data_IF_219627614316
#
_entry.id   IF_219627614316
#
_cell.length_a   1.000
_cell.length_b   1.000
_cell.length_c   1.000
_cell.angle_alpha   90.00
_cell.angle_beta   90.00
_cell.angle_gamma   90.00
#
_symmetry.space_group_name_H-M   'P 1'
#
loop_
_entity.id
_entity.type
_entity.pdbx_description
1 polymer ?
#
# COMPACT_ATOMS: atom_id res chain seq x y z
N UNK A 1 -24.10 -26.24 -18.58
CA UNK A 1 -23.68 -25.14 -18.14
C UNK A 1 -23.05 -24.53 -17.41
N UNK A 2 -21.99 -23.46 -17.56
CA UNK A 2 -20.85 -22.71 -17.18
C UNK A 2 -21.27 -22.11 -15.48
N UNK A 3 -20.62 -22.13 -14.37
CA UNK A 3 -20.84 -21.85 -13.24
C UNK A 3 -19.49 -20.69 -12.56
N UNK A 4 -20.16 -19.86 -12.15
CA UNK A 4 -19.04 -18.78 -11.53
C UNK A 4 -19.02 -19.15 -9.95
N UNK A 5 -17.82 -19.22 -9.15
CA UNK A 5 -18.13 -19.41 -7.73
C UNK A 5 -16.87 -18.63 -6.70
N UNK A 6 -17.71 -17.75 -6.12
CA UNK A 6 -16.42 -16.83 -5.42
C UNK A 6 -16.18 -17.26 -3.89
N UNK A 7 -15.25 -17.35 -3.51
CA UNK A 7 -14.99 -18.24 -1.98
C UNK A 7 -14.32 -17.08 -1.28
N UNK A 8 -14.79 -16.79 -0.24
CA UNK A 8 -14.20 -15.43 0.49
C UNK A 8 -14.04 -15.87 1.93
N UNK A 9 -12.76 -15.50 2.78
CA UNK A 9 -12.41 -15.24 4.13
C UNK A 9 -13.92 -15.01 4.72
N UNK A 10 -14.03 -13.86 4.36
CA UNK A 10 -15.15 -12.69 5.36
C UNK A 10 -15.40 -12.24 4.02
N UNK A 11 -16.67 -12.17 3.62
CA UNK A 11 -17.69 -11.81 2.43
C UNK A 11 -16.83 -10.05 2.38
N UNK A 12 -16.13 -9.63 1.23
CA UNK A 12 -16.19 -8.27 0.31
C UNK A 12 -17.18 -8.36 -0.89
N UNK A 13 -17.81 -7.17 -0.17
CA UNK A 13 -18.96 -6.52 -0.76
C UNK A 13 -18.90 -6.27 -2.42
N UNK A 14 -17.37 -5.35 -2.41
CA UNK A 14 -16.82 -4.77 -3.62
C UNK A 14 -16.75 -5.62 -4.60
N UNK A 15 -15.58 -6.63 -4.23
CA UNK A 15 -15.27 -7.87 -5.07
C UNK A 15 -16.06 -8.45 -5.33
N UNK A 16 -17.50 -8.53 -4.73
CA UNK A 16 -18.32 -9.55 -4.87
C UNK A 16 -19.23 -9.13 -5.87
N UNK A 17 -19.52 -7.51 -5.80
CA UNK A 17 -20.26 -6.70 -6.71
C UNK A 17 -19.31 -6.86 -8.28
N UNK A 18 -17.80 -6.80 -8.16
CA UNK A 18 -17.10 -6.71 -9.34
C UNK A 18 -17.61 -8.30 -10.15
N UNK A 19 -17.73 -9.45 -9.47
CA UNK A 19 -17.61 -11.02 -10.02
C UNK A 19 -19.42 -10.76 -10.71
N UNK A 20 -20.40 -10.59 -9.71
CA UNK A 20 -21.69 -10.19 -10.21
C UNK A 20 -21.96 -9.49 -11.45
N UNK A 21 -21.22 -8.24 -11.75
CA UNK A 21 -21.01 -8.15 -12.83
C UNK A 21 -20.31 -8.35 -14.01
N UNK A 22 -19.39 -9.31 -13.80
CA UNK A 22 -19.07 -10.06 -14.84
C UNK A 22 -19.74 -11.49 -15.48
N UNK A 23 -20.32 -11.71 -14.30
CA UNK A 23 -21.08 -12.93 -14.47
C UNK A 23 -22.78 -12.24 -15.05
N UNK A 24 -23.21 -11.36 -14.77
CA UNK A 24 -24.52 -11.11 -15.67
C UNK A 24 -24.21 -10.51 -16.85
N UNK A 25 -22.73 -9.39 -17.35
CA UNK A 25 -22.32 -9.62 -18.75
C UNK A 25 -22.48 -10.69 -19.52
N UNK A 26 -22.18 -11.87 -19.17
CA UNK A 26 -21.77 -13.24 -20.16
C UNK A 26 -23.25 -14.04 -19.70
N UNK A 27 -23.89 -13.31 -18.61
CA UNK A 27 -25.33 -14.77 -18.36
C UNK A 27 -24.81 -15.70 -18.14
N UNK A 28 -23.81 -15.84 -17.13
CA UNK A 28 -23.01 -16.89 -15.99
C UNK A 28 -23.78 -16.89 -15.00
N UNK A 29 -24.29 -18.29 -14.41
CA UNK A 29 -24.74 -18.60 -13.06
C UNK A 29 -23.95 -18.38 -11.87
N UNK A 30 -23.66 -17.35 -11.00
CA UNK A 30 -22.99 -16.94 -9.93
C UNK A 30 -23.60 -17.51 -8.56
N UNK A 31 -22.59 -18.20 -7.84
CA UNK A 31 -22.64 -18.66 -6.57
C UNK A 31 -21.48 -18.02 -5.66
N UNK A 32 -21.53 -17.75 -4.77
CA UNK A 32 -20.86 -17.13 -3.46
C UNK A 32 -20.48 -17.63 -2.18
N UNK A 33 -19.59 -17.54 -1.40
CA UNK A 33 -19.43 -18.54 0.00
C UNK A 33 -18.24 -18.03 0.87
N UNK A 34 -18.44 -18.26 2.02
CA UNK A 34 -18.07 -17.77 3.14
C UNK A 34 -17.37 -18.68 4.02
N UNK A 35 -15.62 -18.41 4.24
CA UNK A 35 -15.28 -19.33 4.73
C UNK A 35 -14.86 -19.26 6.45
N UNK A 36 -14.77 -18.39 6.97
CA UNK A 36 -14.59 -17.62 7.50
C UNK A 36 -15.07 -19.03 9.38
N UNK A 37 -15.95 -19.74 8.98
CA UNK A 37 -16.38 -20.75 9.77
C UNK A 37 -15.48 -22.11 10.21
N UNK A 38 -13.96 -21.75 9.52
CA UNK A 38 -13.20 -22.59 9.11
C UNK A 38 -11.81 -22.01 9.85
N UNK A 39 -11.36 -22.51 11.38
CA UNK A 39 -9.68 -21.72 11.63
C UNK A 39 -9.08 -22.25 10.99
N UNK A 40 -8.36 -23.10 10.67
CA UNK A 40 -7.51 -23.61 10.07
C UNK A 40 -7.00 -22.99 8.55
N UNK A 41 -5.65 -22.29 8.06
CA UNK A 41 -5.87 -21.78 6.91
C UNK A 41 -5.78 -23.42 5.59
N UNK A 42 -5.29 -24.50 6.20
CA UNK A 42 -4.84 -24.99 4.95
C UNK A 42 -6.49 -26.05 4.72
N UNK A 43 -7.11 -25.93 5.78
CA UNK A 43 -8.68 -26.93 5.58
C UNK A 43 -9.10 -25.70 5.23
N UNK A 44 -9.42 -24.31 5.25
CA UNK A 44 -10.15 -23.71 4.16
C UNK A 44 -9.54 -23.84 2.72
N UNK A 45 -8.39 -24.11 2.44
CA UNK A 45 -7.86 -24.23 1.01
C UNK A 45 -8.15 -25.30 0.73
N UNK A 46 -8.46 -26.63 1.37
CA UNK A 46 -8.65 -28.14 0.91
C UNK A 46 -10.86 -27.75 1.20
N UNK A 47 -11.24 -27.08 2.03
CA UNK A 47 -12.43 -26.62 1.49
C UNK A 47 -12.99 -26.51 0.41
N UNK A 48 -12.07 -25.14 -0.23
CA UNK A 48 -11.87 -24.75 -1.52
C UNK A 48 -12.36 -25.31 -2.74
N UNK A 49 -11.49 -26.68 -2.46
CA UNK A 49 -11.16 -27.83 -3.81
C UNK A 49 -12.16 -28.65 -3.88
N UNK A 50 -12.53 -28.75 -2.73
CA UNK A 50 -13.80 -29.72 -2.18
C UNK A 50 -15.63 -28.91 -2.81
N UNK A 51 -15.44 -27.69 -2.66
CA UNK A 51 -17.01 -26.91 -3.18
C UNK A 51 -16.26 -27.19 -4.89
N UNK A 52 -15.27 -26.94 -5.69
CA UNK A 52 -14.81 -26.78 -6.67
C UNK A 52 -15.09 -28.39 -7.69
N UNK A 53 -14.87 -29.48 -6.79
CA UNK A 53 -14.78 -31.01 -7.43
C UNK A 53 -16.64 -31.08 -7.19
N UNK A 54 -16.89 -31.18 -6.13
CA UNK A 54 -18.19 -31.17 -6.22
C UNK A 54 -19.22 -30.85 -7.12
N UNK A 55 -18.95 -29.27 -7.47
CA UNK A 55 -19.51 -28.70 -8.53
C UNK A 55 -19.24 -29.47 -9.86
N UNK A 56 -17.96 -29.96 -10.39
CA UNK A 56 -17.56 -30.49 -11.08
C UNK A 56 -18.10 -32.09 -11.36
N UNK A 57 -18.44 -32.65 -10.82
CA UNK A 57 -18.80 -33.87 -10.76
C UNK A 57 -20.54 -33.70 -11.05
N UNK A 58 -21.35 -32.40 -10.46
CA UNK A 58 -22.61 -31.75 -10.86
C UNK A 58 -22.53 -31.33 -11.89
N UNK A 59 -21.79 -30.50 -13.09
CA UNK A 59 -21.85 -29.95 -13.93
C UNK A 59 -22.08 -31.20 -15.32
N UNK A 60 -22.82 -30.64 -16.38
CA UNK A 60 -22.39 -32.03 -17.80
C UNK A 60 -20.78 -31.91 -18.09
N UNK A 61 -20.83 -33.15 -18.65
CA UNK A 61 -19.16 -33.44 -19.18
C UNK A 61 -18.77 -32.21 -20.11
N UNK A 62 -17.42 -31.91 -20.24
CA UNK A 62 -16.98 -30.26 -20.65
C UNK A 62 -17.78 -29.10 -20.35
N UNK A 63 -18.39 -28.82 -19.54
CA UNK A 63 -19.07 -27.66 -18.78
C UNK A 63 -17.44 -26.99 -18.03
N UNK A 64 -17.83 -25.77 -17.76
CA UNK A 64 -16.77 -25.68 -17.05
C UNK A 64 -17.18 -24.43 -15.59
N UNK A 65 -16.28 -24.89 -14.34
CA UNK A 65 -16.48 -24.01 -13.64
C UNK A 65 -15.30 -22.88 -13.48
N UNK A 66 -15.62 -21.87 -13.04
CA UNK A 66 -14.68 -20.61 -12.47
C UNK A 66 -14.58 -20.10 -11.31
N UNK A 67 -13.63 -20.35 -10.36
CA UNK A 67 -13.41 -20.25 -8.82
C UNK A 67 -12.16 -18.57 -8.90
N UNK A 68 -13.11 -18.28 -7.96
CA UNK A 68 -12.58 -17.05 -7.42
C UNK A 68 -12.21 -16.47 -6.25
N UNK A 69 -11.41 -15.64 -5.74
CA UNK A 69 -11.36 -15.46 -4.45
C UNK A 69 -11.09 -13.74 -4.21
N UNK A 70 -11.41 -13.51 -2.54
CA UNK A 70 -11.26 -12.27 -2.26
C UNK A 70 -9.84 -11.19 -3.08
N UNK A 71 -8.82 -11.59 -3.99
CA UNK A 71 -7.63 -11.14 -4.13
C UNK A 71 -8.27 -11.05 -5.92
N UNK A 72 -9.16 -11.73 -6.62
CA UNK A 72 -9.85 -11.75 -7.86
C UNK A 72 -10.29 -10.28 -8.28
N UNK A 73 -9.86 -9.34 -8.72
CA UNK A 73 -10.49 -8.31 -9.16
C UNK A 73 -10.98 -8.33 -11.02
N UNK A 74 -11.71 -8.46 -11.47
CA UNK A 74 -11.91 -8.47 -13.39
C UNK A 74 -11.99 -6.80 -13.68
N UNK A 75 -11.29 -6.84 -14.65
CA UNK A 75 -11.39 -5.43 -15.02
C UNK A 75 -11.84 -5.74 -17.14
N UNK A 76 -11.05 -6.24 -17.52
CA UNK A 76 -11.27 -6.17 -18.70
C UNK A 76 -11.84 -7.73 -18.86
N UNK A 77 -13.26 -7.57 -19.23
CA UNK A 77 -13.83 -8.79 -18.95
C UNK A 77 -13.62 -9.57 -20.65
N UNK A 78 -13.13 -10.87 -19.95
CA UNK A 78 -13.61 -11.79 -21.35
C UNK A 78 -14.19 -12.99 -21.12
N UNK A 79 -15.10 -13.50 -22.00
CA UNK A 79 -15.89 -14.43 -22.25
C UNK A 79 -14.96 -15.81 -21.50
N UNK A 80 -15.39 -16.79 -20.73
CA UNK A 80 -15.05 -18.21 -20.46
C UNK A 80 -14.60 -18.70 -21.79
N UNK A 81 -15.56 -19.09 -22.78
CA UNK A 81 -15.46 -19.44 -24.05
C UNK A 81 -14.37 -19.39 -24.57
N UNK A 82 -13.83 -18.08 -24.60
CA UNK A 82 -12.31 -17.13 -25.23
C UNK A 82 -11.60 -17.76 -24.54
N UNK A 83 -11.78 -17.94 -23.14
CA UNK A 83 -10.52 -18.39 -22.05
C UNK A 83 -10.10 -19.45 -22.42
N UNK A 84 -10.70 -20.69 -21.96
CA UNK A 84 -11.06 -21.75 -22.17
C UNK A 84 -10.82 -22.57 -23.82
N UNK A 85 -10.66 -21.58 -24.71
CA UNK A 85 -10.65 -21.66 -26.22
C UNK A 85 -9.47 -23.21 -26.22
N UNK A 86 -9.93 -24.59 -26.58
CA UNK A 86 -8.73 -25.47 -26.73
C UNK A 86 -7.83 -25.63 -25.55
N UNK A 87 -8.74 -25.96 -24.47
CA UNK A 87 -7.86 -26.20 -23.15
C UNK A 87 -8.85 -26.33 -22.00
N UNK A 88 -9.09 -27.02 -21.30
CA UNK A 88 -9.56 -27.67 -20.03
C UNK A 88 -9.46 -26.69 -18.63
N UNK A 89 -7.96 -25.98 -18.57
CA UNK A 89 -7.61 -25.60 -17.67
C UNK A 89 -7.03 -23.90 -17.63
N UNK A 90 -7.19 -23.47 -16.85
CA UNK A 90 -6.51 -21.89 -16.98
C UNK A 90 -6.26 -21.88 -15.64
N UNK A 91 -4.75 -21.89 -15.89
CA UNK A 91 -3.77 -21.57 -14.47
C UNK A 91 -2.68 -20.61 -14.65
N UNK A 92 -2.29 -19.62 -14.07
CA UNK A 92 -1.52 -18.46 -14.88
C UNK A 92 0.05 -18.39 -13.68
N UNK A 93 1.50 -18.59 -14.15
CA UNK A 93 2.41 -17.95 -13.41
C UNK A 93 2.07 -15.95 -13.02
N UNK A 94 2.56 -16.07 -11.66
CA UNK A 94 3.34 -14.62 -11.84
C UNK A 94 4.31 -14.42 -11.22
N UNK A 95 4.49 -12.85 -11.18
CA UNK A 95 6.26 -12.45 -10.95
C UNK A 95 6.11 -13.18 -9.41
N UNK A 96 7.51 -13.01 -9.06
CA UNK A 96 7.91 -13.85 -7.94
C UNK A 96 9.18 -12.70 -7.44
N UNK A 97 9.79 -12.57 -6.40
CA UNK A 97 10.97 -11.78 -5.55
C UNK A 97 11.76 -12.43 -5.39
N UNK A 98 12.24 -12.57 -6.64
CA UNK A 98 13.70 -13.29 -6.24
C UNK A 98 15.06 -12.47 -7.15
N UNK A 99 15.89 -12.33 -6.43
CA UNK A 99 17.14 -11.36 -6.95
C UNK A 99 17.48 -12.18 -7.81
N UNK A 100 17.81 -13.52 -8.69
CA UNK A 100 18.09 -14.33 -9.26
C UNK A 100 17.48 -14.69 -10.83
N UNK A 101 16.21 -13.95 -11.00
CA UNK A 101 15.55 -13.78 -11.91
C UNK A 101 14.19 -14.80 -12.41
N UNK A 102 14.11 -15.56 -11.09
CA UNK A 102 13.35 -16.67 -11.18
C UNK A 102 13.40 -17.52 -10.09
N UNK A 103 12.02 -18.02 -9.50
CA UNK A 103 10.80 -18.80 -10.27
C UNK A 103 9.38 -17.95 -10.27
N UNK A 104 9.26 -17.85 -11.44
CA UNK A 104 7.59 -17.30 -11.05
C UNK A 104 6.26 -18.56 -10.43
N UNK A 105 5.46 -18.13 -9.85
CA UNK A 105 4.86 -18.94 -8.92
C UNK A 105 3.20 -18.58 -9.73
N UNK A 106 2.54 -19.63 -9.30
CA UNK A 106 1.13 -20.04 -9.58
C UNK A 106 0.28 -18.81 -8.64
N UNK A 107 -0.41 -18.53 -9.37
CA UNK A 107 -1.28 -17.25 -8.67
C UNK A 107 -2.92 -17.84 -8.40
N UNK A 108 -3.02 -17.92 -7.10
CA UNK A 108 -4.54 -18.59 -6.87
C UNK A 108 -5.95 -18.05 -6.47
N UNK A 109 -5.50 -16.48 -6.55
CA UNK A 109 -6.55 -15.91 -6.99
C UNK A 109 -7.92 -16.10 -8.09
N UNK A 110 -7.68 -17.42 -8.93
CA UNK A 110 -8.44 -17.64 -10.04
C UNK A 110 -7.86 -19.16 -9.91
N UNK A 111 -8.83 -19.99 -10.71
CA UNK A 111 -8.49 -21.11 -11.23
C UNK A 111 -9.86 -21.37 -11.91
N UNK A 112 -9.82 -22.25 -13.43
CA UNK A 112 -11.03 -22.11 -14.38
C UNK A 112 -10.71 -23.46 -14.82
N UNK A 113 -11.47 -24.64 -14.50
CA UNK A 113 -11.33 -25.69 -14.95
C UNK A 113 -12.74 -26.68 -15.59
N UNK A 114 -12.44 -27.30 -17.02
CA UNK A 114 -13.63 -27.75 -17.62
C UNK A 114 -13.87 -29.18 -16.92
N UNK A 115 -14.83 -29.79 -17.05
CA UNK A 115 -15.97 -30.74 -16.36
C UNK A 115 -15.02 -32.03 -17.10
N UNK A 116 -13.27 -32.19 -16.60
CA UNK A 116 -13.31 -33.81 -17.37
C UNK A 116 -12.81 -34.68 -16.62
N UNK A 117 -12.20 -35.70 -16.84
CA UNK A 117 -12.33 -37.04 -15.47
C UNK A 117 -10.57 -36.59 -15.49
N UNK A 118 -10.10 -36.28 -16.15
CA UNK A 118 -8.29 -35.35 -15.88
C UNK A 118 -8.21 -34.24 -14.63
N UNK A 119 -9.47 -33.37 -14.89
CA UNK A 119 -9.38 -32.45 -13.73
C UNK A 119 -9.48 -32.81 -12.58
N UNK A 120 -10.81 -33.82 -12.63
CA UNK A 120 -10.95 -34.34 -11.14
C UNK A 120 -10.88 -35.44 -10.82
N UNK A 121 -9.76 -36.13 -11.12
CA UNK A 121 -8.67 -36.51 -10.96
C UNK A 121 -7.64 -35.66 -10.29
N UNK A 122 -6.96 -34.83 -10.68
CA UNK A 122 -5.70 -33.73 -10.20
C UNK A 122 -6.82 -33.16 -8.71
N UNK A 123 -8.03 -32.30 -9.31
CA UNK A 123 -8.60 -31.96 -7.88
C UNK A 123 -8.50 -32.68 -6.53
N UNK A 124 -8.81 -34.15 -6.86
CA UNK A 124 -9.03 -35.50 -5.74
C UNK A 124 -7.87 -35.33 -5.29
N UNK A 125 -6.75 -35.44 -6.32
CA UNK A 125 -4.82 -35.77 -5.42
C UNK A 125 -4.75 -34.30 -4.66
N UNK A 126 -5.22 -33.59 -5.08
CA UNK A 126 -4.74 -32.58 -4.54
C UNK A 126 -5.14 -32.16 -2.80
N UNK A 127 -6.62 -32.31 -3.12
CA UNK A 127 -7.75 -32.46 -1.65
C UNK A 127 -6.44 -33.49 -0.72
N UNK A 128 -6.55 -34.37 -1.36
CA UNK A 128 -5.79 -35.89 -0.37
C UNK A 128 -4.45 -35.47 0.33
N UNK A 129 -3.92 -34.57 -0.73
CA UNK A 129 -2.61 -34.70 -0.05
C UNK A 129 -2.84 -33.19 0.71
N UNK A 130 -3.07 -32.30 0.46
CA UNK A 130 -3.79 -31.03 1.59
C UNK A 130 -4.71 -31.79 3.05
N UNK A 131 -5.08 -32.72 2.61
CA UNK A 131 -5.45 -33.63 3.93
C UNK A 131 -4.13 -34.35 4.53
N UNK A 132 -3.06 -34.53 3.66
CA UNK A 132 -1.97 -35.72 4.46
C UNK A 132 -1.44 -34.37 5.20
N UNK A 133 -1.39 -33.43 4.60
CA UNK A 133 -0.58 -32.25 5.37
C UNK A 133 -0.91 -31.83 6.46
N UNK A 134 -2.52 -32.12 6.75
CA UNK A 134 -2.61 -31.49 8.07
C UNK A 134 -2.60 -32.66 9.49
N UNK A 135 -2.18 -33.91 9.26
CA UNK A 135 -2.25 -34.77 9.91
C UNK A 135 -0.71 -35.49 10.30
N UNK A 136 0.17 -34.77 8.96
CA UNK A 136 1.56 -35.38 8.90
C UNK A 136 2.15 -33.72 8.97
N UNK A 137 2.97 -33.11 9.95
CA UNK A 137 3.27 -31.90 9.60
C UNK A 137 4.54 -31.87 9.09
N UNK A 138 4.22 -32.43 7.75
CA UNK A 138 5.25 -31.88 6.69
C UNK A 138 4.99 -30.47 6.01
N UNK A 139 5.92 -30.08 6.70
CA UNK A 139 5.69 -28.26 6.60
C UNK A 139 6.53 -28.10 5.25
N UNK A 140 6.40 -27.51 3.91
CA UNK A 140 6.64 -27.08 2.71
C UNK A 140 6.39 -27.63 1.48
N UNK A 141 5.11 -28.27 1.48
CA UNK A 141 3.90 -28.05 -0.10
C UNK A 141 3.34 -27.18 -0.07
N UNK A 142 3.49 -25.78 -0.64
CA UNK A 142 2.22 -24.81 -1.17
C UNK A 142 1.49 -25.37 -1.80
N UNK A 143 0.42 -24.74 -1.42
CA UNK A 143 -0.98 -24.68 -2.38
C UNK A 143 -0.67 -24.44 -3.44
N UNK A 144 0.39 -23.25 -3.88
CA UNK A 144 0.78 -22.95 -5.20
C UNK A 144 1.38 -24.13 -5.94
N UNK A 145 2.52 -24.88 -5.46
CA UNK A 145 3.32 -26.22 -6.19
C UNK A 145 1.91 -27.08 -6.11
N UNK A 146 0.82 -27.17 -6.10
CA UNK A 146 0.00 -28.32 -5.98
C UNK A 146 -0.58 -27.48 -7.66
N UNK A 147 -1.19 -26.38 -8.03
CA UNK A 147 -1.61 -26.12 -9.18
C UNK A 147 -1.17 -26.25 -9.98
N UNK A 148 0.42 -26.29 -9.59
CA UNK A 148 1.21 -26.49 -11.06
C UNK A 148 0.57 -28.19 -11.78
N UNK A 149 0.28 -29.25 -10.93
CA UNK A 149 -0.12 -30.11 -11.80
C UNK A 149 -1.36 -30.02 -13.01
N UNK A 150 -2.28 -28.64 -13.14
CA UNK A 150 -2.76 -28.21 -14.30
C UNK A 150 -1.77 -27.75 -15.12
N UNK A 151 -2.54 -27.58 -16.55
CA UNK A 151 -1.46 -27.23 -17.46
C UNK A 151 -1.72 -25.49 -17.32
N UNK A 152 -0.44 -24.53 -17.09
CA UNK A 152 -0.23 -23.48 -16.65
C UNK A 152 0.27 -22.87 -17.95
N UNK A 153 -0.23 -21.38 -17.52
CA UNK A 153 0.72 -20.31 -18.54
C UNK A 153 1.21 -19.52 -17.90
N UNK A 154 1.75 -19.18 -18.62
CA UNK A 154 3.14 -18.72 -18.31
C UNK A 154 3.04 -17.19 -17.50
N UNK A 155 3.62 -16.55 -17.22
CA UNK A 155 3.86 -15.07 -16.96
C UNK A 155 3.27 -13.96 -17.76
N UNK A 156 2.62 -13.54 -18.25
CA UNK A 156 2.18 -12.29 -19.22
C UNK A 156 1.35 -13.38 -20.01
N UNK A 157 0.74 -14.27 -20.00
CA UNK A 157 -0.19 -14.65 -21.04
C UNK A 157 -0.51 -13.92 -21.89
N UNK A 158 -1.39 -13.66 -22.72
CA UNK A 158 -2.13 -12.76 -23.38
C UNK A 158 -3.11 -14.36 -24.33
N UNK A 159 -4.72 -13.64 -24.14
CA UNK A 159 -5.16 -14.30 -25.42
C UNK A 159 -6.27 -13.29 -26.08
N UNK A 160 -5.67 -13.29 -27.26
CA UNK A 160 -5.88 -11.97 -28.30
C UNK A 160 -5.24 -11.05 -27.73
N UNK A 161 -5.57 -9.81 -27.31
CA UNK A 161 -4.85 -8.53 -27.07
C UNK A 161 -5.14 -8.74 -25.17
N UNK A 162 -5.28 -9.25 -24.46
CA UNK A 162 -5.81 -9.04 -23.27
C UNK A 162 -4.94 -10.32 -22.63
N UNK A 163 -4.18 -9.78 -21.14
CA UNK A 163 -3.32 -10.48 -20.40
C UNK A 163 -4.16 -11.34 -19.90
N UNK A 164 -4.29 -12.44 -19.03
CA UNK A 164 -5.25 -13.55 -18.52
C UNK A 164 -5.06 -12.79 -17.20
N UNK A 165 -4.24 -12.96 -16.45
CA UNK A 165 -3.87 -12.49 -14.59
C UNK A 165 -2.68 -12.42 -14.76
N UNK A 166 -2.74 -10.64 -13.99
CA UNK A 166 -1.42 -9.61 -13.52
C UNK A 166 -1.47 -9.21 -12.25
N UNK A 167 -0.58 -9.33 -11.76
CA UNK A 167 -0.44 -9.04 -10.37
C UNK A 167 -0.53 -7.06 -10.27
N UNK A 168 -0.81 -6.57 -9.27
CA UNK A 168 -0.96 -5.54 -9.13
C UNK A 168 0.35 -4.55 -8.72
N UNK A 169 1.59 -5.59 -8.42
CA UNK A 169 2.94 -5.00 -7.87
C UNK A 169 3.18 -4.64 -9.53
N UNK A 170 3.01 -4.98 -10.65
CA UNK A 170 3.80 -4.46 -11.81
C UNK A 170 3.44 -3.04 -11.82
N UNK A 171 3.89 -1.85 -12.23
CA UNK A 171 4.05 -0.55 -11.77
C UNK A 171 2.99 0.35 -13.26
N UNK A 172 2.77 -0.87 -14.25
CA UNK A 172 2.00 -0.01 -15.04
C UNK A 172 0.82 -1.12 -15.43
N UNK A 173 0.69 -1.83 -15.18
CA UNK A 173 -0.65 -2.45 -15.24
C UNK A 173 -2.11 -1.83 -15.41
N UNK A 174 -2.39 -0.78 -15.34
CA UNK A 174 -3.51 -0.26 -15.59
C UNK A 174 -3.42 0.34 -16.68
N UNK A 175 -2.40 0.11 -17.49
CA UNK A 175 -2.38 0.90 -19.24
C UNK A 175 -2.52 -0.45 -19.93
N UNK A 176 -2.68 -1.02 -19.85
CA UNK A 176 -2.75 -2.62 -20.12
C UNK A 176 -4.47 -3.30 -20.16
N UNK A 177 -4.61 -3.91 -21.52
CA UNK A 177 -5.83 -4.70 -21.24
C UNK A 177 -5.81 -5.91 -20.30
N UNK A 178 -6.37 -6.02 -19.35
CA UNK A 178 -6.09 -7.58 -18.47
C UNK A 178 -7.69 -7.55 -18.07
N UNK A 179 -7.72 -9.36 -18.20
CA UNK A 179 -8.45 -9.80 -17.92
C UNK A 179 -8.92 -9.79 -16.35
N UNK A 180 -7.62 -10.52 -15.46
CA UNK A 180 -7.39 -10.24 -13.57
C UNK A 180 -6.77 -9.51 -13.39
N UNK A 181 -6.94 -9.22 -12.38
CA UNK A 181 -6.23 -8.06 -11.36
C UNK A 181 -5.87 -9.26 -10.40
N UNK A 182 -4.76 -9.83 -9.72
CA UNK A 182 -4.48 -10.19 -8.53
C UNK A 182 -3.99 -9.00 -7.60
N UNK A 183 -4.77 -8.62 -7.07
CA UNK A 183 -4.70 -8.47 -5.58
C UNK A 183 -3.99 -8.80 -4.40
N UNK A 184 -3.08 -10.03 -4.36
CA UNK A 184 -2.76 -10.81 -3.70
C UNK A 184 -1.35 -9.89 -3.53
N UNK A 185 -0.31 -9.99 -2.03
CA UNK A 185 0.41 -9.99 -2.00
C UNK A 185 1.58 -10.76 -2.78
N UNK A 186 2.57 -10.37 -3.27
CA UNK A 186 3.68 -11.54 -3.88
C UNK A 186 4.44 -12.11 -2.67
N UNK A 187 4.11 -13.62 -3.16
CA UNK A 187 5.06 -14.68 -2.38
C UNK A 187 6.36 -13.85 -2.47
N UNK A 188 6.99 -14.42 -1.03
CA UNK A 188 8.54 -14.49 -0.89
C UNK A 188 8.94 -15.31 -0.89
N UNK A 189 10.05 -15.14 -1.62
CA UNK A 189 11.48 -16.70 -1.60
C UNK A 189 11.25 -16.80 0.37
N UNK A 190 11.35 -18.05 0.64
CA UNK A 190 11.94 -18.16 2.16
C UNK A 190 12.61 -17.05 2.61
N UNK A 191 13.90 -16.60 2.09
CA UNK A 191 15.41 -15.24 2.59
C UNK A 191 14.43 -14.20 2.59
N UNK A 192 13.39 -13.59 1.19
CA UNK A 192 13.54 -12.11 1.53
C UNK A 192 12.62 -11.37 2.78
N UNK A 193 12.93 -10.42 2.78
CA UNK A 193 11.60 -9.68 3.61
C UNK A 193 10.53 -9.04 3.05
N UNK A 194 9.50 -9.62 3.39
CA UNK A 194 7.71 -9.67 3.14
C UNK A 194 7.70 -8.04 3.05
N UNK A 195 8.04 -7.61 1.76
CA UNK A 195 6.89 -6.40 1.64
C UNK A 195 5.71 -6.02 1.42
N UNK A 196 4.82 -6.98 1.88
CA UNK A 196 3.49 -7.35 2.30
C UNK A 196 3.33 -6.09 3.37
N UNK A 197 4.15 -5.35 3.81
CA UNK A 197 4.58 -4.45 5.03
C UNK A 197 3.37 -2.91 4.22
N UNK A 198 4.10 -2.95 2.91
CA UNK A 198 2.97 -1.96 2.21
C UNK A 198 2.09 -2.54 1.59
N UNK A 199 1.55 -3.41 1.45
CA UNK A 199 0.12 -3.42 0.52
C UNK A 199 -0.84 -4.14 1.58
N UNK A 200 -1.92 -2.79 2.49
CA UNK A 200 -2.40 -3.29 3.16
C UNK A 200 -4.00 -2.96 2.80
N UNK A 201 -5.09 -3.73 3.58
CA UNK A 201 -6.10 -4.05 3.17
C UNK A 201 -6.96 -2.46 2.56
N UNK A 202 -6.83 -1.44 3.15
CA UNK A 202 -7.46 -0.12 2.26
C UNK A 202 -7.13 -0.36 0.91
N UNK A 203 -5.78 0.06 0.94
CA UNK A 203 -5.27 -0.12 -0.27
C UNK A 203 -5.88 -0.89 -1.54
N UNK A 204 -5.95 -2.36 -0.77
CA UNK A 204 -6.53 -3.28 -1.56
C UNK A 204 -8.12 -2.72 -1.46
N UNK A 205 -8.93 -2.36 -1.09
CA UNK A 205 -10.07 -1.92 -0.95
C UNK A 205 -9.89 -0.31 -1.75
N UNK A 206 -9.11 -0.05 -2.25
CA UNK A 206 -9.21 1.23 -2.97
C UNK A 206 -8.97 1.06 -4.22
N UNK A 207 -7.98 -0.13 -4.70
CA UNK A 207 -7.68 -0.84 -6.25
C UNK A 207 -8.87 -1.61 -6.36
N UNK A 208 -9.97 -2.29 -5.63
CA UNK A 208 -11.12 -2.59 -6.27
C UNK A 208 -12.13 -1.50 -6.29
N UNK A 209 -12.23 -0.38 -5.69
CA UNK A 209 -12.91 0.21 -5.74
C UNK A 209 -12.75 1.09 -7.13
N UNK A 210 -11.21 1.39 -7.48
CA UNK A 210 -10.85 2.31 -8.73
C UNK A 210 -11.66 0.88 -10.03
N UNK A 211 -10.68 -0.20 -9.67
CA UNK A 211 -11.37 -0.99 -10.90
C UNK A 211 -12.69 -1.19 -11.02
N UNK A 212 -13.45 -1.00 -10.38
CA UNK A 212 -15.17 -1.59 -10.22
C UNK A 212 -15.08 -0.13 -10.44
N UNK A 213 -14.81 1.20 -10.68
CA UNK A 213 -14.98 2.64 -11.01
C UNK A 213 -14.77 2.40 -12.57
N UNK A 214 -14.06 1.98 -13.11
CA UNK A 214 -13.38 1.24 -14.43
C UNK A 214 -14.30 0.82 -14.81
N UNK A 215 -14.45 -0.91 -14.65
CA UNK A 215 -15.36 -1.61 -15.37
C UNK A 215 -16.83 -1.44 -15.58
N UNK A 216 -17.30 -0.88 -14.26
CA UNK A 216 -18.80 -1.16 -13.78
C UNK A 216 -19.03 0.07 -14.81
N UNK A 217 -18.71 1.64 -14.22
CA UNK A 217 -18.81 2.58 -14.36
C UNK A 217 -18.08 3.65 -15.42
N UNK A 218 -17.32 3.09 -16.13
CA UNK A 218 -16.67 3.90 -17.40
C UNK A 218 -15.57 4.93 -16.78
N UNK A 219 -15.27 4.74 -15.42
CA UNK A 219 -14.66 5.87 -15.08
C UNK A 219 -13.11 5.74 -15.13
N UNK A 220 -12.41 6.90 -15.41
CA UNK A 220 -10.72 6.83 -15.06
C UNK A 220 -10.45 6.22 -13.62
N UNK A 221 -9.32 5.24 -14.34
CA UNK A 221 -8.66 4.19 -12.94
C UNK A 221 -7.20 4.84 -12.84
N UNK A 222 -6.99 5.65 -11.57
CA UNK A 222 -5.71 5.83 -10.98
C UNK A 222 -5.90 7.53 -11.52
N UNK A 223 -6.60 8.33 -11.36
CA UNK A 223 -6.52 9.07 -12.11
C UNK A 223 -5.93 10.49 -10.74
N UNK A 224 -4.61 10.98 -11.90
CA UNK A 224 -4.58 12.32 -10.34
C UNK A 224 -5.34 12.66 -9.90
N UNK A 225 -5.38 12.67 -8.00
CA UNK A 225 -6.71 13.81 -7.50
C UNK A 225 -6.61 14.85 -7.80
N UNK A 226 -8.29 15.44 -8.42
CA UNK A 226 -8.33 16.94 -8.72
C UNK A 226 -8.24 17.82 -7.18
N UNK A 227 -7.09 18.07 -6.79
CA UNK A 227 -7.02 19.17 -6.00
C UNK A 227 -6.70 20.98 -6.17
N UNK A 228 -7.09 22.01 -5.59
CA UNK A 228 -6.92 23.25 -6.10
C UNK A 228 -5.51 23.08 -6.48
N UNK A 229 -4.95 24.14 -7.65
CA UNK A 229 -3.56 25.09 -7.71
C UNK A 229 -3.02 24.86 -7.09
N UNK A 230 -1.67 24.75 -6.35
CA UNK A 230 -0.82 25.33 -5.67
C UNK A 230 -0.32 26.38 -6.05
N UNK A 231 0.45 27.08 -4.80
CA UNK A 231 0.76 28.98 -5.60
C UNK A 231 1.90 28.57 -5.92
N UNK A 232 2.09 29.44 -6.59
CA UNK A 232 3.60 29.70 -7.39
C UNK A 232 4.45 30.42 -6.89
N UNK A 233 3.79 30.89 -5.36
CA UNK A 233 5.31 30.77 -4.65
C UNK A 233 6.13 30.61 -3.87
N UNK A 234 6.97 30.22 -4.31
CA UNK A 234 8.55 29.03 -3.74
C UNK A 234 8.45 28.98 -2.26
N UNK A 235 7.76 29.72 -1.69
CA UNK A 235 7.53 29.96 -0.63
C UNK A 235 6.42 30.74 0.19
N UNK A 236 5.75 30.29 1.02
CA UNK A 236 4.45 30.42 1.83
C UNK A 236 4.52 30.68 3.60
N UNK A 237 4.16 31.15 4.15
CA UNK A 237 4.01 31.30 5.67
C UNK A 237 2.53 31.67 5.60
N UNK A 238 1.84 30.43 6.51
CA UNK A 238 0.31 30.70 6.96
C UNK A 238 0.96 30.95 8.48
N UNK A 239 -0.14 31.88 9.04
CA UNK A 239 -1.00 31.93 10.38
C UNK A 239 1.50 32.14 11.01
N UNK A 240 2.16 33.03 10.33
CA UNK A 240 3.58 33.07 11.06
C UNK A 240 3.72 33.52 12.69
N UNK A 241 3.09 33.58 13.20
CA UNK A 241 2.83 34.09 14.75
C UNK A 241 2.37 33.24 15.75
N UNK A 242 2.27 32.15 14.64
CA UNK A 242 1.51 30.76 15.90
C UNK A 242 2.33 30.11 16.88
N UNK A 243 2.23 29.46 17.68
CA UNK A 243 3.00 28.99 18.71
C UNK A 243 3.72 27.64 18.26
N UNK A 244 2.74 26.67 17.49
CA UNK A 244 3.49 25.61 17.20
C UNK A 244 3.57 26.04 15.45
N UNK A 245 4.86 25.69 14.98
CA UNK A 245 4.88 25.74 13.41
C UNK A 245 5.09 24.14 13.15
N UNK A 246 4.42 24.08 11.74
CA UNK A 246 4.49 23.01 11.01
C UNK A 246 5.75 23.21 9.96
N UNK A 247 6.44 22.40 9.39
CA UNK A 247 7.45 22.55 8.11
C UNK A 247 7.49 22.12 7.14
N UNK A 248 7.29 22.02 6.17
CA UNK A 248 7.74 21.22 5.12
C UNK A 248 8.35 21.71 3.93
N UNK A 249 8.97 20.98 2.87
CA UNK A 249 9.57 21.07 1.49
C UNK A 249 8.81 19.98 0.89
N UNK A 250 8.56 20.38 -0.49
CA UNK A 250 8.82 19.40 -2.08
C UNK A 250 9.17 20.10 -2.92
N UNK A 251 9.91 19.64 -4.00
CA UNK A 251 9.93 20.04 -5.58
C UNK A 251 8.57 19.35 -6.64
N UNK A 252 8.93 19.89 -7.39
CA UNK A 252 7.89 19.47 -8.53
C UNK A 252 7.88 18.69 -9.81
N UNK A 253 9.06 17.84 -8.55
CA UNK A 253 9.44 15.98 -8.77
C UNK A 253 8.08 15.42 -8.08
N UNK A 254 7.35 15.70 -7.07
CA UNK A 254 6.74 14.70 -6.07
C UNK A 254 4.93 15.93 -5.75
N UNK A 255 5.18 16.97 -6.65
CA UNK A 255 3.84 17.87 -6.74
C UNK A 255 2.39 17.21 -6.66
N UNK A 256 2.25 16.29 -7.15
CA UNK A 256 1.17 14.90 -7.34
C UNK A 256 0.59 15.21 -6.27
N UNK A 257 1.47 14.35 -5.25
CA UNK A 257 0.67 14.19 -3.65
C UNK A 257 1.29 15.02 -2.63
N UNK A 258 2.10 15.94 -2.84
CA UNK A 258 2.54 17.04 -2.18
C UNK A 258 1.37 17.73 -2.36
N UNK A 259 0.58 17.88 -3.07
CA UNK A 259 -0.63 18.63 -3.59
C UNK A 259 -2.17 18.19 -2.54
N UNK A 260 -2.01 17.48 -2.43
CA UNK A 260 -2.97 16.71 -1.13
C UNK A 260 -2.60 16.90 0.21
N UNK A 261 -0.64 16.75 0.66
CA UNK A 261 -0.36 17.02 1.92
C UNK A 261 -0.56 18.37 2.49
N UNK A 262 -0.26 19.61 1.62
CA UNK A 262 -0.63 20.74 1.49
C UNK A 262 -1.81 21.16 1.65
N UNK A 263 -2.67 20.74 1.11
CA UNK A 263 -4.30 21.06 1.66
C UNK A 263 -4.70 20.44 2.82
N UNK A 264 -4.09 19.40 2.59
CA UNK A 264 -5.01 18.63 4.12
C UNK A 264 -3.78 19.14 5.51
N UNK A 265 -3.01 19.65 5.20
CA UNK A 265 -2.00 19.96 6.50
C UNK A 265 -2.14 21.65 6.44
N UNK A 266 -2.91 22.06 5.73
CA UNK A 266 -3.33 24.09 5.77
C UNK A 266 -4.81 23.71 6.72
N UNK A 267 -5.42 22.97 6.18
CA UNK A 267 -6.59 22.71 6.64
C UNK A 267 -6.86 22.31 8.34
N UNK A 268 -5.49 21.28 9.12
CA UNK A 268 -5.21 21.27 9.81
C UNK A 268 -4.54 22.44 10.83
N UNK A 269 -3.37 22.86 10.64
CA UNK A 269 -2.92 24.34 10.96
C UNK A 269 -4.18 25.13 11.15
N UNK A 270 -5.11 25.65 10.31
CA UNK A 270 -6.11 26.73 10.19
C UNK A 270 -7.19 25.97 11.34
N UNK A 271 -7.52 24.75 11.71
CA UNK A 271 -8.55 24.73 12.35
C UNK A 271 -7.80 24.71 13.90
N UNK A 272 -6.42 24.34 14.59
CA UNK A 272 -6.19 24.39 15.85
C UNK A 272 -5.01 26.01 15.59
N UNK A 273 -5.22 26.78 14.79
CA UNK A 273 -4.20 28.17 15.40
C UNK A 273 -2.70 27.76 15.16
N UNK A 274 -2.41 26.96 14.39
CA UNK A 274 -0.59 26.59 13.83
C UNK A 274 -0.49 27.38 12.41
N UNK A 275 0.76 27.49 12.96
CA UNK A 275 1.56 28.14 11.37
C UNK A 275 2.19 26.73 10.27
N UNK A 276 2.18 26.87 9.57
CA UNK A 276 2.35 26.24 8.37
C UNK A 276 3.65 26.78 6.86
N UNK A 277 4.58 26.57 7.55
CA UNK A 277 5.67 26.84 6.37
C UNK A 277 5.87 26.01 6.03
N UNK A 278 5.64 26.67 3.93
CA UNK A 278 5.84 25.63 3.17
C UNK A 278 6.73 26.25 1.37
N UNK A 279 7.55 25.34 1.70
CA UNK A 279 8.75 25.21 0.66
C UNK A 279 8.36 24.42 -0.77
N UNK A 280 8.47 25.44 -1.86
CA UNK A 280 7.91 24.51 -3.12
C UNK A 280 9.41 24.02 -3.98
N UNK A 281 10.73 24.72 -3.65
CA UNK A 281 11.72 24.26 -4.49
C UNK A 281 13.10 24.46 -2.92
N UNK A 282 14.04 24.22 -3.33
CA UNK A 282 15.38 24.01 -2.68
C UNK A 282 15.38 25.33 -2.51
N UNK A 283 15.29 25.89 -1.07
CA UNK A 283 16.00 27.54 -0.68
C UNK A 283 17.02 28.00 -1.38
N UNK A 284 17.46 28.88 -2.42
CA UNK A 284 19.00 29.66 -3.50
C UNK A 284 19.81 29.44 -2.30
N UNK A 285 20.22 29.46 -1.25
CA UNK A 285 21.65 29.94 -0.77
C UNK A 285 22.24 28.22 -0.96
N UNK A 286 21.73 27.31 -1.07
CA UNK A 286 21.42 25.60 -1.02
C UNK A 286 21.47 25.05 -2.06
N UNK A 287 22.24 24.25 -2.45
CA UNK A 287 22.47 23.38 -3.50
C UNK A 287 21.30 22.97 -4.71
N UNK A 288 21.07 23.71 -5.49
CA UNK A 288 20.14 23.22 -6.03
C UNK A 288 19.53 21.84 -6.30
N UNK A 289 20.24 20.82 -6.51
CA UNK A 289 20.40 19.30 -6.62
C UNK A 289 20.41 18.68 -5.07
N UNK A 290 20.33 19.53 -4.01
CA UNK A 290 20.08 18.06 -2.99
C UNK A 290 18.93 17.53 -2.41
N UNK A 291 18.80 16.38 -2.50
CA UNK A 291 17.14 15.93 -2.38
C UNK A 291 17.01 16.90 -1.13
N UNK A 292 15.60 17.22 -1.20
CA UNK A 292 15.06 17.66 -0.15
C UNK A 292 15.43 17.51 1.36
N UNK A 293 15.05 15.96 1.65
CA UNK A 293 15.04 15.48 2.92
C UNK A 293 16.42 15.64 3.59
N UNK A 294 17.30 16.40 3.00
CA UNK A 294 18.84 16.58 3.80
C UNK A 294 18.62 18.26 4.24
N UNK A 295 17.84 19.01 3.83
CA UNK A 295 17.70 20.47 4.26
C UNK A 295 16.68 20.55 5.46
N UNK A 296 15.79 19.49 6.10
CA UNK A 296 15.02 19.31 7.83
C UNK A 296 15.52 20.65 8.61
N UNK A 297 16.58 19.55 8.71
CA UNK A 297 17.46 20.38 9.91
C UNK A 297 17.96 21.88 9.49
N UNK A 298 17.88 22.37 8.67
CA UNK A 298 18.31 24.09 8.09
C UNK A 298 16.66 24.65 8.12
N UNK A 299 16.21 23.92 7.51
CA UNK A 299 14.80 24.80 7.52
C UNK A 299 14.26 24.78 8.78
N UNK A 300 14.50 23.76 10.03
CA UNK A 300 13.62 24.03 11.17
C UNK A 300 14.73 24.99 11.70
N UNK A 301 15.78 24.96 11.92
CA UNK A 301 16.59 26.21 12.59
C UNK A 301 16.49 27.50 12.52
N UNK A 302 16.02 27.59 10.87
CA UNK A 302 15.64 29.26 10.27
C UNK A 302 14.23 29.90 11.29
N UNK A 303 12.99 29.26 12.03
CA UNK A 303 12.04 28.87 12.53
C UNK A 303 12.48 28.91 13.83
N UNK A 304 13.23 28.00 14.65
CA UNK A 304 12.47 27.54 15.92
C UNK A 304 13.22 28.93 16.74
N UNK A 305 13.26 30.06 16.17
CA UNK A 305 13.58 31.18 17.32
C UNK A 305 12.43 32.34 17.45
N UNK A 306 10.96 31.67 16.24
CA UNK A 306 10.14 31.85 16.12
C UNK A 306 8.63 31.42 16.69
N UNK A 307 8.77 30.45 17.55
CA UNK A 307 7.70 29.79 17.34
C UNK A 307 8.30 29.12 18.82
N UNK A 308 7.11 28.10 19.58
CA UNK A 308 7.36 27.76 21.02
C UNK A 308 7.61 26.27 20.75
N UNK A 309 6.48 25.76 19.55
CA UNK A 309 7.73 24.35 18.89
C UNK A 309 7.89 24.85 17.25
N UNK A 310 8.28 23.88 16.38
CA UNK A 310 9.18 23.78 15.26
C UNK A 310 8.83 22.09 15.18
N UNK A 311 7.89 21.60 14.08
CA UNK A 311 7.69 20.48 13.68
C UNK A 311 7.96 20.33 12.20
N UNK A 312 9.17 19.37 11.79
CA UNK A 312 9.03 18.66 10.93
C UNK A 312 8.25 18.19 10.26
N UNK A 313 7.24 17.84 8.87
CA UNK A 313 6.46 16.76 8.25
C UNK A 313 7.02 16.76 7.05
N UNK A 314 6.98 15.36 6.57
CA UNK A 314 7.26 15.14 5.19
C UNK A 314 6.01 15.08 4.38
N UNK A 315 6.52 15.61 3.19
CA UNK A 315 5.12 15.51 2.28
C UNK A 315 4.25 14.98 1.94
N UNK A 316 4.72 13.44 1.90
CA UNK A 316 3.62 11.99 2.06
C UNK A 316 3.15 11.93 3.24
N UNK A 317 2.70 12.57 4.30
CA UNK A 317 1.98 13.01 5.70
C UNK A 317 0.71 12.90 5.42
N UNK A 318 0.00 12.53 5.88
CA UNK A 318 -1.93 13.69 6.17
C UNK A 318 -2.28 13.01 7.42
N UNK A 319 -2.41 15.03 8.13
CA UNK A 319 -3.38 14.63 9.42
C UNK A 319 -4.88 13.98 9.00
N UNK A 320 -4.79 12.19 9.37
CA UNK A 320 -6.10 11.89 8.98
C UNK A 320 -7.03 11.87 10.05
N UNK A 321 -7.16 12.24 11.39
CA UNK A 321 -7.67 12.97 11.81
C UNK A 321 -7.77 13.97 12.80
N UNK A 322 -8.44 15.12 11.34
CA UNK A 322 -8.39 16.64 11.77
C UNK A 322 -8.65 16.92 13.17
N UNK A 323 -9.57 16.82 13.79
CA UNK A 323 -10.26 17.04 15.19
C UNK A 323 -8.96 16.64 16.59
N UNK A 324 -7.80 15.78 16.49
CA UNK A 324 -6.94 16.08 17.51
C UNK A 324 -5.80 16.73 17.12
N UNK A 325 -5.29 16.90 18.48
CA UNK A 325 -4.98 18.32 18.48
C UNK A 325 -2.86 18.11 18.55
N UNK A 326 -2.16 18.34 18.51
CA UNK A 326 -0.51 18.27 18.54
C UNK A 326 -0.56 18.08 20.04
N UNK A 327 -0.79 19.37 20.87
CA UNK A 327 -0.66 19.87 22.40
C UNK A 327 -0.25 18.56 23.13
N UNK A 328 -1.13 17.49 23.57
CA UNK A 328 -0.68 16.36 24.35
C UNK A 328 -0.22 15.67 23.99
N UNK A 329 0.87 15.73 22.64
CA UNK A 329 1.60 14.71 22.34
C UNK A 329 3.37 15.97 22.53
N UNK A 330 3.35 17.17 22.82
CA UNK A 330 4.00 18.02 23.30
C UNK A 330 4.14 18.16 24.91
N UNK A 331 3.69 18.00 25.66
CA UNK A 331 3.40 18.59 26.78
C UNK A 331 4.40 17.78 27.54
N UNK A 332 5.08 17.99 28.56
CA UNK A 332 6.58 18.07 29.07
C UNK A 332 7.93 17.29 28.48
N UNK A 333 7.52 17.84 27.25
CA UNK A 333 8.79 17.64 26.56
C UNK A 333 9.49 18.62 25.84
N UNK A 334 10.32 18.36 25.50
CA UNK A 334 11.52 19.48 24.60
C UNK A 334 11.81 18.82 23.29
N UNK A 335 11.77 17.73 22.99
CA UNK A 335 11.59 17.20 21.16
C UNK A 335 10.39 16.26 21.07
N UNK A 336 10.09 16.14 20.03
CA UNK A 336 9.34 14.71 19.57
C UNK A 336 9.54 14.22 18.29
N UNK A 337 9.97 12.54 18.61
CA UNK A 337 9.86 11.93 17.57
C UNK A 337 9.26 10.74 17.29
N UNK A 338 9.15 10.05 16.40
CA UNK A 338 8.22 8.62 16.59
C UNK A 338 9.48 7.66 15.84
N UNK A 339 8.84 6.14 16.81
CA UNK A 339 9.33 5.34 16.49
C UNK A 339 9.01 4.46 15.02
N UNK A 340 10.15 4.41 14.03
CA UNK A 340 10.15 4.01 12.91
C UNK A 340 9.89 2.24 13.21
N UNK A 341 8.61 2.17 12.04
CA UNK A 341 8.21 0.91 11.67
C UNK A 341 9.29 -0.21 10.74
N UNK A 342 10.07 -0.15 10.11
CA UNK A 342 11.37 -0.43 9.25
C UNK A 342 12.42 -0.98 10.02
N UNK A 343 12.77 -0.92 11.48
CA UNK A 343 13.63 -1.09 12.23
C UNK A 343 14.63 -0.46 12.68
N UNK A 344 14.97 1.03 12.74
CA UNK A 344 15.37 2.06 12.86
C UNK A 344 14.75 2.63 14.31
N UNK A 345 15.72 3.22 15.08
CA UNK A 345 15.18 3.91 16.43
C UNK A 345 14.61 4.71 16.13
N UNK A 346 14.33 5.74 15.00
CA UNK A 346 13.01 6.63 15.13
C UNK A 346 12.80 6.57 13.13
N UNK A 347 12.06 7.28 12.82
CA UNK A 347 11.67 7.48 11.67
C UNK A 347 11.90 9.40 11.36
N UNK A 348 12.23 9.94 10.68
CA UNK A 348 12.61 11.30 10.46
C UNK A 348 11.59 11.86 9.29
N UNK A 349 10.47 11.60 9.16
CA UNK A 349 9.59 12.24 8.44
C UNK A 349 8.97 13.14 8.99
N UNK A 350 8.74 12.76 10.32
CA UNK A 350 8.18 14.05 11.14
C UNK A 350 9.50 14.20 12.45
N UNK A 351 9.79 15.17 13.00
CA UNK A 351 10.65 15.77 14.05
C UNK A 351 10.26 17.29 14.60
N UNK A 352 9.81 16.75 15.84
CA UNK A 352 9.68 18.13 16.80
C UNK A 352 10.74 18.50 17.82
N UNK A 353 10.82 20.12 17.43
CA UNK A 353 11.82 20.70 18.74
C UNK A 353 11.06 21.89 19.23
N UNK A 354 11.55 22.01 20.66
CA UNK A 354 11.07 23.19 21.46
C UNK A 354 12.22 24.12 20.95
N UNK A 355 11.40 25.36 20.93
CA UNK A 355 12.01 26.64 21.43
C UNK A 355 13.48 26.71 22.62
N UNK A 356 14.44 25.82 22.43
CA UNK A 356 15.46 25.80 23.90
C UNK A 356 16.79 26.30 23.38
N UNK A 357 17.81 26.44 23.96
CA UNK A 357 18.86 27.10 23.67
C UNK A 357 19.73 25.49 22.72
N UNK A 358 19.12 24.07 23.38
CA UNK A 358 20.03 22.73 23.72
C UNK A 358 19.73 22.74 22.10
N UNK A 359 18.09 23.12 21.83
CA UNK A 359 17.66 22.14 20.36
C UNK A 359 18.19 23.28 19.34
N UNK A 360 18.36 24.13 19.35
CA UNK A 360 19.08 25.21 18.83
C UNK A 360 20.46 24.74 18.38
N UNK A 361 21.06 23.95 19.01
CA UNK A 361 22.20 23.88 19.20
C UNK A 361 22.28 22.30 18.23
N UNK A 362 21.39 21.48 18.96
CA UNK A 362 21.17 20.24 17.83
C UNK A 362 20.55 20.25 16.61
N UNK A 363 19.80 20.53 16.14
CA UNK A 363 19.43 21.42 14.57
C UNK A 363 20.54 22.06 14.13
N UNK A 364 21.25 22.50 14.58
CA UNK A 364 23.02 22.71 14.01
C UNK A 364 24.01 21.83 13.88
N UNK A 365 23.93 20.86 15.06
CA UNK A 365 24.57 19.53 14.70
C UNK A 365 23.84 18.26 13.94
N UNK A 366 22.68 18.72 13.64
CA UNK A 366 22.34 17.42 12.91
C UNK A 366 22.54 17.97 11.60
N UNK A 367 22.59 19.40 10.92
CA UNK A 367 22.98 20.18 10.16
C UNK A 367 24.11 19.82 9.39
N UNK A 368 25.10 20.09 10.56
CA UNK A 368 26.84 20.11 10.32
C UNK A 368 26.90 19.04 9.82
N UNK A 369 25.96 17.72 10.56
CA UNK A 369 26.65 16.68 10.12
C UNK A 369 26.11 15.96 8.90
N UNK A 370 24.80 16.12 8.37
CA UNK A 370 24.16 15.79 7.29
C UNK A 370 25.07 16.52 5.51
N UNK A 371 25.65 17.80 6.36
CA UNK A 371 26.34 18.69 5.06
C UNK A 371 28.01 17.70 4.86
N UNK A 372 28.40 17.41 6.12
CA UNK A 372 29.35 16.77 5.73
C UNK A 372 29.56 15.56 4.74
N UNK A 373 28.08 14.86 4.85
CA UNK A 373 27.78 14.18 3.70
C UNK A 373 28.08 14.12 2.10
N UNK A 374 29.03 13.30 1.63
CA UNK A 374 29.59 13.48 -0.15
C UNK A 374 28.09 13.18 -0.84
N UNK A 375 27.51 12.02 -1.03
CA UNK A 375 26.50 11.73 -1.70
C UNK A 375 24.77 12.15 -1.00
N UNK A 376 24.33 13.33 -1.58
CA UNK A 376 22.63 13.38 -1.41
C UNK A 376 21.95 13.52 -2.05
N UNK A 377 22.29 13.00 -2.98
CA UNK A 377 21.28 12.98 -4.24
C UNK A 377 19.79 12.34 -4.42
N UNK A 378 19.52 11.42 -3.28
CA UNK A 378 18.75 10.68 -3.23
C UNK A 378 17.93 10.34 -1.66
N UNK A 379 16.84 10.19 -1.05
CA UNK A 379 16.59 10.13 -0.13
C UNK A 379 17.39 8.55 0.57
N UNK A 380 18.13 7.57 -0.02
CA UNK A 380 18.49 6.53 0.79
C UNK A 380 20.04 6.58 0.00
N UNK A 381 20.03 7.51 -0.76
CA UNK A 381 21.95 7.89 -0.71
C UNK A 381 23.05 8.17 0.85
N UNK A 382 23.88 7.55 1.14
CA UNK A 382 24.60 7.94 2.02
C UNK A 382 23.68 7.02 3.63
N UNK A 383 23.05 6.17 3.24
CA UNK A 383 22.02 5.92 4.30
C UNK A 383 21.12 6.86 4.65
N UNK A 384 20.73 7.79 3.56
CA UNK A 384 19.69 8.91 4.52
C UNK A 384 19.74 9.70 5.73
N UNK A 385 19.16 10.96 5.63
CA UNK A 385 19.06 12.04 6.71
C UNK A 385 18.81 10.99 7.79
N UNK A 386 18.01 10.29 8.20
CA UNK A 386 17.52 9.51 9.56
C UNK A 386 18.42 8.89 10.21
N UNK A 387 19.68 7.85 9.35
CA UNK A 387 20.27 7.64 9.83
C UNK A 387 21.39 8.80 10.67
N UNK A 388 21.99 9.66 9.64
CA UNK A 388 22.95 10.46 10.34
C UNK A 388 21.84 11.38 11.50
N UNK A 389 20.89 11.72 11.43
CA UNK A 389 20.11 12.58 12.35
C UNK A 389 19.85 11.47 13.51
N UNK A 390 19.68 9.89 14.00
CA UNK A 390 19.86 8.80 15.00
C UNK A 390 21.31 9.16 15.51
N UNK A 391 22.33 9.32 14.72
CA UNK A 391 23.46 9.47 15.17
C UNK A 391 24.21 10.47 16.48
N UNK A 392 23.32 11.49 15.84
CA UNK A 392 23.50 12.99 16.55
C UNK A 392 22.69 12.88 18.03
N UNK A 393 21.74 12.11 17.72
CA UNK A 393 20.84 11.80 18.82
C UNK A 393 21.20 10.73 19.73
N UNK A 394 21.65 9.56 19.49
CA UNK A 394 22.55 8.60 19.89
C UNK A 394 23.95 9.76 20.95
N UNK A 395 24.27 10.33 19.99
CA UNK A 395 25.85 11.58 20.56
C UNK A 395 24.97 12.07 21.91
N UNK A 396 24.11 12.65 21.74
CA UNK A 396 22.80 13.53 22.95
C UNK A 396 22.11 12.56 23.60
N UNK A 397 22.09 11.32 24.05
CA UNK A 397 21.78 10.56 24.87
C UNK A 397 20.02 10.60 24.17
N UNK A 398 19.77 11.15 23.49
CA UNK A 398 17.93 11.34 23.26
C UNK A 398 17.27 10.19 22.81
N UNK A 399 17.74 8.79 22.46
CA UNK A 399 17.32 7.94 22.12
C UNK A 399 16.44 7.07 23.48
N UNK A 400 15.58 7.58 23.72
CA UNK A 400 14.75 7.18 24.74
C UNK A 400 13.50 7.16 24.76
N UNK A 401 12.68 6.88 25.39
CA UNK A 401 11.44 7.15 25.21
C UNK A 401 10.65 8.77 25.96
N UNK A 402 11.29 9.55 26.35
CA UNK A 402 11.65 10.39 26.41
C UNK A 402 10.78 11.75 25.49
N UNK A 403 11.69 11.37 23.73
CA UNK A 403 11.69 12.03 22.79
C UNK A 403 11.42 10.93 21.65
N UNK A 404 11.20 9.53 21.87
CA UNK A 404 11.03 8.88 20.71
C UNK A 404 9.70 8.12 21.04
N UNK A 405 8.31 8.98 20.72
CA UNK A 405 6.55 7.64 20.88
C UNK A 405 6.73 7.08 20.27
N UNK A 406 5.62 5.79 20.35
CA UNK A 406 5.33 4.50 19.67
C UNK A 406 4.71 5.40 18.20
N UNK A 407 5.21 4.74 17.17
CA UNK A 407 4.51 4.86 15.72
C UNK A 407 2.66 4.98 15.61
N UNK A 408 2.27 4.68 16.80
CA UNK A 408 0.54 4.96 17.31
C UNK A 408 0.17 6.22 17.56
N UNK A 409 1.08 6.66 17.96
CA UNK A 409 0.83 7.99 18.92
C UNK A 409 1.36 9.59 17.59
N UNK A 410 2.76 9.08 16.77
CA UNK A 410 2.49 10.16 15.51
C UNK A 410 3.15 9.27 14.57
N UNK A 411 3.12 9.65 13.13
CA UNK A 411 3.56 9.12 12.26
C UNK A 411 3.53 7.45 12.17
N UNK A 412 1.95 7.21 12.20
CA UNK A 412 1.66 5.77 11.65
C UNK A 412 1.37 5.61 10.47
N UNK A 413 1.57 4.34 9.95
CA UNK A 413 1.58 3.90 8.49
C UNK A 413 0.17 3.85 8.44
N UNK A 414 -0.23 3.34 7.12
CA UNK A 414 -1.04 3.13 6.53
C UNK A 414 -2.01 1.86 7.25
N UNK A 415 -1.41 0.69 7.57
CA UNK A 415 -1.44 -0.42 7.48
C UNK A 415 -2.03 -0.65 9.34
N UNK A 416 -1.59 0.47 10.10
CA UNK A 416 -2.29 0.43 11.48
C UNK A 416 -2.82 1.79 11.62
N UNK A 417 -3.07 2.28 10.65
CA UNK A 417 -4.10 3.85 10.87
C UNK A 417 -5.46 3.06 11.18
N UNK A 418 -5.93 3.83 11.73
CA UNK A 418 -7.30 4.15 12.39
C UNK A 418 -8.14 4.94 12.42
N UNK A 419 -9.08 5.29 12.74
CA UNK A 419 -10.16 6.36 12.34
C UNK A 419 -9.52 7.52 13.96
N UNK A 420 -8.94 6.70 14.90
CA UNK A 420 -8.04 7.84 16.17
C UNK A 420 -7.00 8.38 15.82
N UNK A 421 -6.37 7.62 14.13
CA UNK A 421 -5.26 8.18 14.15
C UNK A 421 -4.64 9.84 13.75
N UNK A 422 -3.84 10.59 14.98
CA UNK A 422 -3.09 11.70 14.33
C UNK A 422 -2.90 12.26 12.73
N UNK A 423 -1.74 11.21 12.58
CA UNK A 423 -0.98 11.34 11.43
C UNK A 423 -0.15 10.53 11.21
N UNK A 424 -0.84 10.12 9.53
CA UNK A 424 -0.52 8.85 8.76
C UNK A 424 0.68 9.20 7.89
N UNK A 425 1.42 8.28 7.55
CA UNK A 425 2.52 8.43 6.96
C UNK A 425 3.19 7.39 6.03
N UNK A 426 2.45 7.73 4.37
CA UNK A 426 2.58 6.90 2.80
C UNK A 426 3.46 6.59 2.78
N UNK A 427 4.57 6.06 3.20
CA UNK A 427 6.23 5.34 2.92
C UNK A 427 5.73 4.56 2.14
N UNK A 428 7.15 4.60 1.58
CA UNK A 428 7.56 3.39 0.31
C UNK A 428 6.47 3.05 -1.08
N UNK A 429 5.36 4.26 -0.97
CA UNK A 429 4.30 3.92 -2.76
C UNK A 429 5.06 4.51 -3.01
N UNK A 430 5.01 4.15 -4.36
CA UNK A 430 5.35 4.79 -5.69
C UNK A 430 3.98 5.81 -6.72
N UNK A 431 4.16 6.63 -7.33
CA UNK A 431 2.99 7.30 -8.27
C UNK A 431 2.21 6.19 -9.37
N UNK A 432 1.19 6.42 -9.20
CA UNK A 432 0.16 6.90 -9.16
C UNK A 432 -0.27 6.87 -7.53
N UNK A 433 -0.18 5.61 -7.35
CA UNK A 433 -0.47 5.03 -6.05
C UNK A 433 -0.27 5.76 -4.96
N UNK A 434 0.37 6.67 -4.32
CA UNK A 434 0.96 7.27 -3.18
C UNK A 434 -0.41 8.57 -3.60
N UNK A 435 -0.29 9.01 -4.52
CA UNK A 435 -1.47 10.06 -4.41
C UNK A 435 -2.78 10.44 -4.59
N UNK A 436 -3.60 8.96 -5.23
CA UNK A 436 -4.55 8.30 -5.12
C UNK A 436 -5.00 7.91 -3.66
N UNK A 437 -4.07 7.02 -2.72
CA UNK A 437 -4.33 6.54 -1.86
C UNK A 437 -4.06 7.78 -0.45
N UNK A 438 -3.48 8.86 -1.03
CA UNK A 438 -3.45 10.23 0.03
C UNK A 438 -4.92 10.74 -0.11
N UNK A 439 -5.22 11.13 -1.45
CA UNK A 439 -6.35 11.68 -1.79
C UNK A 439 -8.01 10.53 -1.31
N UNK A 440 -8.03 9.71 -0.85
CA UNK A 440 -9.13 8.41 -0.38
C UNK A 440 -8.95 9.10 1.12
N UNK A 441 -7.98 8.65 1.38
CA UNK A 441 -7.68 9.19 2.87
C UNK A 441 -8.24 10.71 3.90
N UNK A 442 -7.53 11.61 2.67
CA UNK A 442 -8.05 12.78 2.87
C UNK A 442 -9.39 12.99 3.03
N UNK A 443 -9.98 12.55 1.48
CA UNK A 443 -11.54 12.37 1.29
C UNK A 443 -12.43 11.89 2.64
N UNK A 444 -11.98 11.17 3.92
CA UNK A 444 -12.46 10.57 4.74
C UNK A 444 -12.36 11.29 6.12
N UNK A 445 -11.02 11.96 5.85
CA UNK A 445 -10.61 12.88 7.12
C UNK A 445 -11.38 13.91 7.22
N UNK A 446 -11.89 14.54 5.66
CA UNK A 446 -13.00 15.58 5.79
C UNK A 446 -14.05 15.71 6.54
N UNK A 447 -14.89 13.85 6.37
CA UNK A 447 -15.94 13.45 6.67
C UNK A 447 -15.96 13.18 8.29
N UNK A 448 -15.04 12.98 8.85
CA UNK A 448 -14.70 12.67 10.36
C UNK A 448 -14.99 13.55 11.04
N UNK A 449 -15.04 14.97 10.37
CA UNK A 449 -14.68 16.17 11.70
C UNK A 449 -15.93 17.33 10.98
N UNK A 450 -17.02 16.81 10.76
CA UNK A 450 -18.17 17.51 10.76
C UNK A 450 -19.12 17.40 11.88
#
# INVERSE_FOLDING_TARGET
MALCISVFEHLDPQVLRNHQHYCRLFGYPHRWLETAHIAHPMLRQAYRYHVLLQELRQAADNDWVLLLDCNAAIFHPLAMETLLAGRDALVVKGPSRSASGEPCIVMNNMLALRNTAENRKILHDMIFILHKGLIRDEMGRSELNLLEKFPVLEINAMIGDSYVNVSWCITKWFDARIFMVSLAPLPSADSEPNHDILFDQRMKNLLVRQINGAFIDGLPLLKTPAYPALSDELQSSFNPEAKIALVTLYTHHIADYARVSEHNVKRYCDRHGYAYHVYRAIPEPLDSNISGTWVKSWLLSRYIANHDWVIWIDADMLFTNQAKKLEPLLENRDALFAKDIGGWELNAGVMGFRNTGANAELLEKIWQRVTGVDDKSSVYSSQGDQFHTIEVLREAGMLNEQYIVDCLSINTPPQLATSDTLLTHYLGWGEPYRSVYMADDDATSQRSGG
#
